data_IF_597524141572
#
_entry.id   IF_597524141572
#
_cell.length_a   1.000
_cell.length_b   1.000
_cell.length_c   1.000
_cell.angle_alpha   90.00
_cell.angle_beta   90.00
_cell.angle_gamma   90.00
#
_symmetry.space_group_name_H-M   'P 1'
#
loop_
_entity.id
_entity.type
_entity.pdbx_description
1 polymer ?
#
# COMPACT_ATOMS: atom_id res chain seq x y z
N UNK A 1 2.57 -13.30 -18.20
CA UNK A 1 4.02 -12.62 -17.92
C UNK A 1 4.13 -11.44 -18.12
N UNK A 2 3.94 -10.52 -19.62
CA UNK A 2 3.89 -9.63 -19.98
C UNK A 2 2.66 -8.53 -18.86
N UNK A 3 1.65 -8.80 -18.89
CA UNK A 3 0.60 -8.45 -18.73
C UNK A 3 0.45 -7.98 -16.74
N UNK A 4 1.77 -8.59 -16.09
CA UNK A 4 2.06 -7.79 -14.21
C UNK A 4 3.53 -6.78 -14.48
N UNK A 5 3.88 -6.74 -15.84
CA UNK A 5 4.36 -5.57 -16.15
C UNK A 5 4.12 -4.33 -16.49
N UNK A 6 3.45 -4.64 -17.49
CA UNK A 6 2.04 -3.65 -17.58
C UNK A 6 1.13 -3.47 -16.78
N UNK A 7 1.00 -2.44 -15.63
CA UNK A 7 0.31 -2.44 -14.43
C UNK A 7 -0.69 -2.83 -15.33
N UNK A 8 -1.82 -3.36 -14.02
CA UNK A 8 -3.39 -3.23 -14.50
C UNK A 8 -4.24 -1.87 -15.04
N UNK A 9 -4.52 -1.71 -16.00
CA UNK A 9 -5.76 -0.70 -16.26
C UNK A 9 -6.87 -1.03 -14.99
N UNK A 10 -6.63 -0.52 -13.64
CA UNK A 10 -7.80 -0.16 -12.66
C UNK A 10 -8.20 0.93 -12.23
N UNK A 11 -8.91 1.36 -11.19
CA UNK A 11 -9.61 2.78 -10.48
C UNK A 11 -8.48 3.18 -10.27
N UNK A 12 -7.50 2.83 -9.77
CA UNK A 12 -6.08 3.36 -8.94
C UNK A 12 -5.17 3.94 -10.08
N UNK A 13 -5.36 2.98 -10.99
CA UNK A 13 -4.33 3.46 -12.61
C UNK A 13 -5.17 5.16 -12.85
N UNK A 14 -6.19 5.02 -13.01
CA UNK A 14 -7.05 6.14 -13.14
C UNK A 14 -7.03 7.17 -12.26
N UNK A 15 -7.05 7.17 -11.04
CA UNK A 15 -7.42 7.97 -10.13
C UNK A 15 -5.86 9.21 -9.79
N UNK A 16 -4.71 7.77 -9.70
CA UNK A 16 -3.54 8.18 -9.06
C UNK A 16 -2.73 8.78 -10.88
N UNK A 17 -3.24 8.46 -11.60
CA UNK A 17 -1.91 8.46 -12.65
C UNK A 17 -2.99 9.68 -14.18
N UNK A 18 -4.00 9.69 -14.25
CA UNK A 18 -4.92 9.86 -15.04
C UNK A 18 -5.47 11.29 -14.60
N UNK A 19 -6.02 11.15 -13.85
CA UNK A 19 -6.61 12.79 -12.93
C UNK A 19 -5.90 13.50 -13.12
N UNK A 20 -4.63 13.44 -12.50
CA UNK A 20 -3.37 14.78 -12.28
C UNK A 20 -3.15 15.13 -13.65
N UNK A 21 -3.15 14.48 -14.68
CA UNK A 21 -2.52 14.81 -15.98
C UNK A 21 -3.87 15.46 -16.86
N UNK A 22 -5.36 14.71 -16.50
CA UNK A 22 -6.50 15.62 -16.75
C UNK A 22 -6.60 16.85 -16.34
N UNK A 23 -6.23 17.36 -14.54
CA UNK A 23 -6.44 18.73 -14.23
C UNK A 23 -5.42 19.52 -14.42
N UNK A 24 -3.84 18.88 -14.48
CA UNK A 24 -3.18 19.91 -15.38
C UNK A 24 -3.44 20.47 -16.68
N UNK A 25 -3.99 19.27 -17.70
CA UNK A 25 -3.98 20.00 -19.13
C UNK A 25 -5.12 21.21 -19.06
N UNK A 26 -6.56 20.87 -17.63
CA UNK A 26 -7.37 21.90 -17.68
C UNK A 26 -6.32 22.97 -17.19
N UNK A 27 -5.45 22.61 -16.59
CA UNK A 27 -4.51 23.77 -15.63
C UNK A 27 -3.69 24.99 -15.95
N UNK A 28 -2.76 24.62 -16.85
CA UNK A 28 -1.24 25.09 -17.68
C UNK A 28 -2.12 26.63 -18.06
N UNK A 29 -3.03 27.18 -18.60
CA UNK A 29 -3.16 28.00 -19.10
C UNK A 29 -4.12 29.17 -18.12
N UNK A 30 -3.85 28.98 -17.31
CA UNK A 30 -4.97 29.78 -15.70
C UNK A 30 -5.24 31.58 -16.79
N UNK A 31 -3.92 32.50 -16.96
CA UNK A 31 -3.68 33.46 -17.35
C UNK A 31 -3.29 33.98 -18.72
N UNK A 32 -2.69 32.66 -19.22
CA UNK A 32 -1.67 33.19 -20.65
C UNK A 32 -2.62 33.34 -21.44
N UNK A 33 -3.79 32.25 -21.45
CA UNK A 33 -4.73 32.42 -22.58
C UNK A 33 -5.64 34.07 -22.64
N UNK A 34 -5.74 34.47 -21.31
CA UNK A 34 -6.59 35.98 -21.40
C UNK A 34 -5.82 36.95 -21.03
N UNK A 35 -4.57 37.17 -21.58
CA UNK A 35 -3.75 37.59 -21.61
C UNK A 35 -3.41 37.75 -23.02
N UNK A 36 -3.56 36.68 -24.08
CA UNK A 36 -2.84 36.79 -25.19
C UNK A 36 -4.54 37.34 -25.78
N UNK A 37 -5.71 37.25 -25.37
CA UNK A 37 -6.97 37.53 -25.83
C UNK A 37 -7.35 39.04 -25.75
N UNK A 38 -6.25 39.56 -24.62
CA UNK A 38 -6.50 41.08 -24.37
C UNK A 38 -7.50 41.00 -23.77
N UNK A 39 -8.59 40.16 -22.80
CA UNK A 39 -9.27 40.28 -21.87
C UNK A 39 -9.12 40.38 -20.25
N UNK A 40 -7.92 39.71 -20.71
CA UNK A 40 -7.33 40.01 -19.06
C UNK A 40 -7.57 41.31 -17.86
N UNK A 41 -7.10 42.19 -18.77
CA UNK A 41 -7.26 43.44 -17.89
C UNK A 41 -8.75 43.79 -17.33
N UNK A 42 -10.11 43.35 -18.39
CA UNK A 42 -11.12 43.44 -17.90
C UNK A 42 -11.51 42.84 -17.18
N UNK A 43 -11.49 41.10 -16.85
CA UNK A 43 -11.50 40.52 -15.47
C UNK A 43 -10.45 41.10 -14.54
N UNK A 44 -9.31 41.83 -14.60
CA UNK A 44 -9.04 42.43 -13.19
C UNK A 44 -9.47 43.20 -13.15
N UNK A 45 -9.94 44.43 -13.77
CA UNK A 45 -10.81 45.66 -12.93
C UNK A 45 -12.34 44.80 -12.55
N UNK A 46 -12.88 43.85 -12.51
CA UNK A 46 -14.07 42.99 -12.15
C UNK A 46 -13.64 42.57 -10.84
N UNK A 47 -12.34 41.82 -10.75
CA UNK A 47 -11.92 40.65 -10.09
C UNK A 47 -11.17 41.61 -8.70
N UNK A 48 -10.58 42.60 -9.31
CA UNK A 48 -9.58 43.85 -8.10
C UNK A 48 -8.57 43.07 -8.59
N UNK A 49 -7.45 42.30 -8.15
CA UNK A 49 -5.99 41.76 -8.54
C UNK A 49 -6.45 40.38 -9.14
N UNK A 50 -5.02 40.37 -9.82
CA UNK A 50 -4.87 38.68 -9.92
C UNK A 50 -5.13 37.50 -9.58
N UNK A 51 -4.62 37.73 -8.07
CA UNK A 51 -4.44 36.59 -7.56
C UNK A 51 -6.29 35.72 -6.73
N UNK A 52 -7.18 37.27 -7.07
CA UNK A 52 -8.64 36.49 -6.61
C UNK A 52 -8.76 35.53 -8.35
N UNK A 53 -8.94 36.70 -8.85
CA UNK A 53 -9.21 35.88 -10.36
C UNK A 53 -8.54 34.33 -10.80
N UNK A 54 -7.44 34.56 -9.85
CA UNK A 54 -6.77 32.81 -10.19
C UNK A 54 -7.39 32.16 -9.08
N UNK A 55 -7.78 32.11 -7.85
CA UNK A 55 -8.59 31.57 -7.12
C UNK A 55 -9.84 30.85 -7.35
N UNK A 56 -10.64 32.14 -7.68
CA UNK A 56 -11.82 31.90 -8.10
C UNK A 56 -12.05 31.36 -9.35
N UNK A 57 -11.11 31.15 -10.32
CA UNK A 57 -11.10 29.59 -11.60
C UNK A 57 -10.61 28.37 -10.98
N UNK A 58 -9.62 28.46 -10.30
CA UNK A 58 -9.04 27.10 -8.99
C UNK A 58 -10.00 26.37 -8.61
N UNK A 59 -10.55 27.64 -7.80
CA UNK A 59 -12.29 27.16 -6.95
C UNK A 59 -13.23 26.70 -8.01
N UNK A 60 -13.70 27.30 -8.84
CA UNK A 60 -14.59 26.58 -9.72
C UNK A 60 -14.35 25.39 -10.72
N UNK A 61 -13.04 25.42 -10.63
CA UNK A 61 -12.57 23.86 -11.30
C UNK A 61 -12.86 22.59 -10.06
N UNK A 62 -12.27 22.96 -9.08
CA UNK A 62 -12.39 21.88 -8.09
C UNK A 62 -14.14 21.60 -7.87
N UNK A 63 -14.67 22.77 -7.79
CA UNK A 63 -16.04 22.46 -7.31
C UNK A 63 -16.83 21.98 -7.99
N UNK A 64 -16.81 21.91 -9.79
CA UNK A 64 -16.96 20.98 -11.28
C UNK A 64 -16.38 19.66 -10.47
N UNK A 65 -14.78 19.50 -10.37
CA UNK A 65 -14.53 18.25 -10.43
C UNK A 65 -14.62 17.04 -9.28
N UNK A 66 -15.52 18.13 -8.25
CA UNK A 66 -16.00 17.43 -6.90
C UNK A 66 -17.32 17.08 -7.43
N UNK A 67 -18.14 17.97 -8.11
CA UNK A 67 -19.37 17.36 -8.31
C UNK A 67 -19.44 16.05 -9.39
N UNK A 68 -18.29 16.13 -10.10
CA UNK A 68 -18.52 14.77 -11.21
C UNK A 68 -17.99 13.74 -10.30
N UNK A 69 -16.95 13.79 -9.54
CA UNK A 69 -16.44 12.42 -9.09
C UNK A 69 -17.66 12.43 -8.05
N UNK A 70 -18.23 13.14 -7.18
CA UNK A 70 -19.52 12.98 -6.08
C UNK A 70 -20.36 11.74 -6.60
N UNK A 71 -20.78 12.48 -7.95
CA UNK A 71 -22.12 11.74 -8.73
C UNK A 71 -21.28 10.28 -9.35
N UNK A 72 -20.07 10.11 -10.24
CA UNK A 72 -19.37 9.35 -10.45
C UNK A 72 -19.61 8.44 -9.51
N UNK A 73 -18.70 8.34 -8.67
CA UNK A 73 -18.66 7.29 -7.60
C UNK A 73 -19.90 6.91 -7.12
N UNK A 74 -20.32 7.56 -6.39
CA UNK A 74 -22.01 7.15 -6.07
C UNK A 74 -23.03 6.27 -7.14
N UNK A 75 -22.91 6.84 -8.22
CA UNK A 75 -23.47 6.04 -9.34
C UNK A 75 -22.65 4.43 -9.24
N UNK A 76 -21.53 4.90 -9.66
CA UNK A 76 -20.82 3.25 -9.31
C UNK A 76 -21.21 2.21 -8.22
N UNK A 77 -20.77 3.37 -6.63
CA UNK A 77 -21.36 2.33 -5.79
C UNK A 77 -22.76 2.05 -5.62
N UNK A 78 -23.67 2.67 -6.14
CA UNK A 78 -25.58 2.37 -6.16
C UNK A 78 -25.34 1.20 -7.10
N UNK A 79 -25.10 1.29 -8.66
CA UNK A 79 -25.17 0.08 -9.53
C UNK A 79 -24.28 -1.03 -8.86
N UNK A 80 -23.05 -1.11 -8.01
CA UNK A 80 -22.24 -2.37 -7.89
C UNK A 80 -22.68 -3.14 -6.81
N UNK A 81 -23.32 -1.75 -5.70
CA UNK A 81 -23.75 -2.71 -4.68
C UNK A 81 -24.66 -3.84 -4.48
N UNK A 82 -25.74 -4.10 -5.57
CA UNK A 82 -26.31 -5.25 -5.53
C UNK A 82 -25.59 -6.39 -6.11
N UNK A 83 -24.37 -6.06 -6.26
CA UNK A 83 -23.69 -7.75 -7.54
C UNK A 83 -23.02 -8.04 -6.55
N UNK A 84 -21.97 -6.94 -5.58
CA UNK A 84 -20.84 -7.43 -5.10
C UNK A 84 -21.25 -7.14 -3.39
N UNK A 85 -21.28 -7.95 -2.56
CA UNK A 85 -21.15 -8.15 -1.04
C UNK A 85 -20.54 -7.60 -0.56
N UNK A 86 -20.49 -6.26 -1.05
CA UNK A 86 -19.48 -5.06 -0.48
C UNK A 86 -19.97 -4.21 1.02
N UNK A 87 -19.53 -5.09 2.18
CA UNK A 87 -19.75 -4.23 3.20
C UNK A 87 -18.82 -3.51 3.56
N UNK A 88 -19.00 -2.78 2.41
CA UNK A 88 -18.85 -1.20 2.50
C UNK A 88 -19.90 0.28 3.20
N UNK A 89 -19.38 0.75 4.15
CA UNK A 89 -20.20 1.22 4.92
C UNK A 89 -20.08 2.74 4.14
N UNK A 90 -20.95 3.98 4.33
CA UNK A 90 -21.33 5.56 4.20
C UNK A 90 -19.47 6.09 4.76
N UNK A 91 -19.08 5.61 5.21
CA UNK A 91 -17.93 6.03 5.78
C UNK A 91 -17.18 5.81 5.05
N UNK A 92 -16.53 4.41 4.54
CA UNK A 92 -15.69 4.14 3.46
C UNK A 92 -16.03 4.95 2.47
N UNK A 93 -17.13 5.41 1.71
CA UNK A 93 -17.25 6.10 0.42
C UNK A 93 -17.11 7.49 0.95
N UNK A 94 -17.45 7.68 1.92
CA UNK A 94 -16.72 9.23 2.03
C UNK A 94 -15.84 9.76 2.11
N UNK A 95 -14.58 8.40 2.75
CA UNK A 95 -13.13 8.30 2.83
C UNK A 95 -12.33 8.62 1.62
N UNK A 96 -12.97 7.61 0.68
CA UNK A 96 -12.78 7.32 -0.56
C UNK A 96 -12.92 8.97 -1.45
N UNK A 97 -13.84 9.41 -1.45
CA UNK A 97 -14.38 10.96 -1.58
C UNK A 97 -12.91 11.84 -1.34
N UNK A 98 -13.22 11.85 -0.32
CA UNK A 98 -12.13 12.83 0.67
C UNK A 98 -10.60 12.97 0.20
N UNK A 99 -10.27 11.76 -0.14
CA UNK A 99 -8.67 11.43 -0.54
C UNK A 99 -8.80 11.83 -1.77
N UNK A 100 -9.44 11.25 -2.82
CA UNK A 100 -9.34 11.43 -4.04
C UNK A 100 -9.47 13.13 -4.32
N UNK A 101 -10.60 13.45 -3.57
CA UNK A 101 -10.60 14.99 -3.22
C UNK A 101 -8.96 16.12 -2.61
N UNK A 102 -8.81 15.84 -2.07
CA UNK A 102 -7.37 16.25 -1.55
C UNK A 102 -6.87 15.92 -2.56
N UNK A 103 -6.20 15.17 -3.28
CA UNK A 103 -5.49 14.91 -4.15
C UNK A 103 -5.13 15.82 -5.74
N UNK A 104 -7.01 15.82 -5.95
CA UNK A 104 -7.04 16.68 -6.76
C UNK A 104 -6.84 18.08 -6.89
N UNK A 105 -6.58 18.47 -5.21
CA UNK A 105 -6.56 19.82 -5.22
C UNK A 105 -5.30 20.20 -4.97
N UNK A 106 -4.82 19.58 -4.69
CA UNK A 106 -3.40 19.28 -4.69
C UNK A 106 -2.35 19.87 -6.18
N UNK A 107 -3.37 18.65 -6.96
CA UNK A 107 -2.59 18.97 -8.26
C UNK A 107 -3.16 20.53 -9.06
N UNK A 108 -4.24 20.73 -8.51
CA UNK A 108 -5.08 22.12 -9.23
C UNK A 108 -4.19 23.56 -8.25
N UNK A 109 -3.67 23.43 -6.98
CA UNK A 109 -3.12 24.60 -6.38
C UNK A 109 -1.53 24.18 -6.94
N UNK A 110 -1.03 23.00 -7.37
CA UNK A 110 -0.23 22.86 -7.82
C UNK A 110 0.53 24.03 -9.15
N UNK A 111 -0.61 23.46 -9.85
CA UNK A 111 -0.82 24.19 -11.31
C UNK A 111 -0.72 25.69 -11.50
N UNK A 112 -2.09 26.72 -9.92
CA UNK A 112 -2.40 27.52 -9.70
C UNK A 112 -1.08 28.27 -9.59
N UNK A 113 0.02 27.35 -8.29
CA UNK A 113 1.36 28.15 -7.69
C UNK A 113 1.82 28.35 -9.40
N UNK A 114 2.41 27.48 -9.67
CA UNK A 114 3.13 27.59 -11.20
C UNK A 114 2.55 29.25 -12.18
N UNK A 115 1.84 28.51 -12.13
CA UNK A 115 0.40 30.22 -12.92
C UNK A 115 1.63 31.44 -12.49
N UNK A 116 1.35 31.72 -10.74
CA UNK A 116 1.76 32.59 -10.18
C UNK A 116 3.75 33.19 -10.93
N UNK A 117 4.38 32.66 -11.20
CA UNK A 117 5.57 32.82 -11.59
C UNK A 117 5.72 33.97 -12.93
N UNK A 118 4.68 34.01 -13.66
CA UNK A 118 4.29 34.64 -15.40
C UNK A 118 5.18 33.61 -16.26
N UNK A 119 5.13 32.50 -15.81
CA UNK A 119 6.04 31.74 -17.27
C UNK A 119 5.23 31.76 -18.30
N UNK A 120 5.64 31.66 -19.69
CA UNK A 120 4.37 31.04 -20.02
C UNK A 120 3.90 29.41 -20.72
N UNK A 121 2.52 29.45 -20.90
CA UNK A 121 1.98 28.34 -21.00
C UNK A 121 2.80 27.00 -20.98
N UNK A 122 3.27 27.50 -21.91
CA UNK A 122 3.95 25.90 -21.95
C UNK A 122 5.29 25.63 -21.29
N UNK A 123 5.88 26.55 -20.42
CA UNK A 123 6.64 26.61 -18.99
C UNK A 123 6.36 26.13 -18.21
N UNK A 124 4.91 26.24 -17.89
CA UNK A 124 3.76 26.00 -16.73
C UNK A 124 3.76 24.51 -17.03
N UNK A 125 3.26 24.24 -18.19
CA UNK A 125 2.67 22.73 -18.78
C UNK A 125 4.09 21.60 -18.85
N UNK A 126 5.20 22.35 -19.18
CA UNK A 126 6.40 21.31 -19.20
C UNK A 126 6.46 20.82 -17.77
N UNK A 127 6.24 21.93 -16.70
CA UNK A 127 6.64 21.91 -15.50
C UNK A 127 5.99 21.26 -14.61
N UNK A 128 4.90 21.08 -15.01
CA UNK A 128 3.94 20.53 -14.49
C UNK A 128 3.90 18.82 -14.72
N UNK A 129 4.22 18.61 -16.10
CA UNK A 129 4.63 17.27 -16.72
C UNK A 129 5.92 16.66 -16.03
N UNK A 130 7.01 17.78 -15.60
CA UNK A 130 7.93 16.89 -15.14
C UNK A 130 8.32 16.69 -13.81
N UNK A 131 7.38 17.55 -12.81
CA UNK A 131 6.92 17.44 -11.68
C UNK A 131 6.47 15.78 -11.38
N UNK A 132 5.28 16.17 -12.56
CA UNK A 132 4.41 14.76 -12.51
C UNK A 132 5.35 13.45 -12.85
N UNK A 133 6.36 13.21 -13.87
CA UNK A 133 7.08 12.57 -13.69
C UNK A 133 8.38 12.06 -12.63
N UNK A 134 8.17 13.04 -12.23
CA UNK A 134 9.20 13.16 -10.98
C UNK A 134 8.79 12.12 -9.89
N UNK A 135 7.56 12.51 -9.34
CA UNK A 135 6.84 12.18 -8.64
C UNK A 135 6.18 11.02 -8.82
N UNK A 136 6.01 10.64 -9.53
CA UNK A 136 4.42 9.30 -10.75
C UNK A 136 5.89 7.97 -10.66
N UNK A 137 7.08 8.58 -11.91
CA UNK A 137 8.11 7.56 -11.97
C UNK A 137 9.22 7.33 -11.24
N UNK A 138 9.61 8.65 -10.94
CA UNK A 138 11.64 8.75 -10.83
C UNK A 138 11.58 8.70 -9.09
N UNK A 139 10.79 9.20 -8.88
CA UNK A 139 10.89 8.81 -6.98
C UNK A 139 10.33 7.55 -6.52
N UNK A 140 9.53 6.98 -7.15
CA UNK A 140 9.01 5.56 -6.50
C UNK A 140 10.53 4.70 -7.09
N UNK A 141 10.53 4.84 -8.33
CA UNK A 141 11.88 3.63 -9.07
C UNK A 141 12.93 3.82 -8.04
N UNK A 142 13.53 5.13 -7.58
CA UNK A 142 14.78 5.51 -7.31
C UNK A 142 14.55 5.03 -5.83
N UNK A 143 13.30 5.17 -4.88
CA UNK A 143 13.29 4.54 -3.36
C UNK A 143 13.17 3.22 -3.69
N UNK A 144 12.92 2.55 -4.89
CA UNK A 144 12.57 0.91 -4.77
C UNK A 144 14.58 0.82 -5.28
N UNK A 145 15.08 0.98 -5.76
CA UNK A 145 16.39 0.81 -5.62
C UNK A 145 17.41 1.42 -4.77
N UNK A 146 17.19 1.85 -4.51
CA UNK A 146 17.62 2.59 -2.60
C UNK A 146 17.06 1.71 -1.66
N UNK A 147 16.09 1.30 -1.93
CA UNK A 147 15.32 -0.09 -0.66
C UNK A 147 16.64 -1.73 -1.26
N UNK A 148 16.65 -1.65 -2.49
CA UNK A 148 17.23 -3.06 -2.73
C UNK A 148 18.94 -2.48 -2.48
N UNK A 149 19.67 -1.83 -2.96
CA UNK A 149 21.14 -1.85 -2.08
C UNK A 149 21.02 -1.52 -0.63
N UNK A 150 20.30 -0.51 0.22
CA UNK A 150 20.50 -0.44 1.60
C UNK A 150 19.89 -1.63 2.33
N UNK A 151 18.99 -2.67 2.26
CA UNK A 151 19.02 -3.55 2.49
C UNK A 151 18.02 -4.66 1.44
N UNK A 152 19.19 -5.26 1.28
CA UNK A 152 19.18 -6.83 0.04
C UNK A 152 18.62 -7.47 0.39
N UNK A 153 17.34 -7.55 0.01
CA UNK A 153 16.54 -8.94 0.75
C UNK A 153 16.49 -10.08 -0.11
N UNK A 154 17.13 -11.38 0.04
CA UNK A 154 17.17 -12.53 -1.49
C UNK A 154 15.67 -12.56 -1.37
N UNK A 155 16.30 -12.82 -3.52
CA UNK A 155 14.44 -13.10 -4.14
C UNK A 155 14.22 -14.09 -3.64
N UNK A 156 12.85 -14.16 -3.37
CA UNK A 156 11.54 -15.29 -2.85
C UNK A 156 12.10 -17.16 -3.61
N UNK A 157 13.05 -17.30 -4.63
CA UNK A 157 13.47 -18.08 -4.63
C UNK A 157 14.86 -18.26 -4.18
N UNK A 158 15.56 -17.28 -4.02
CA UNK A 158 16.46 -17.49 -3.34
C UNK A 158 16.83 -17.81 -2.05
N UNK A 159 15.36 -17.34 -1.32
CA UNK A 159 15.08 -17.60 0.25
C UNK A 159 14.44 -19.01 -0.19
N UNK A 160 13.64 -19.38 -1.04
CA UNK A 160 12.75 -20.69 -0.72
C UNK A 160 13.98 -21.87 -0.71
N UNK A 161 14.92 -21.73 -2.05
CA UNK A 161 16.16 -22.91 -1.88
C UNK A 161 17.15 -22.27 -0.81
N UNK A 162 17.78 -21.28 -0.39
CA UNK A 162 18.47 -21.32 1.14
C UNK A 162 17.59 -22.17 2.54
N UNK A 163 16.08 -21.90 1.84
CA UNK A 163 15.43 -22.54 3.23
C UNK A 163 15.26 -24.19 3.18
N UNK A 164 15.45 -24.59 1.94
CA UNK A 164 15.17 -25.93 1.18
C UNK A 164 17.11 -26.49 1.78
N UNK A 165 17.80 -26.20 0.97
CA UNK A 165 19.14 -26.69 1.61
C UNK A 165 19.15 -26.65 3.28
N UNK A 166 18.89 -25.53 3.59
CA UNK A 166 18.76 -25.43 5.35
C UNK A 166 18.01 -26.93 6.26
N UNK A 167 16.70 -27.16 5.37
CA UNK A 167 15.94 -28.15 5.90
C UNK A 167 16.57 -29.41 5.64
N UNK A 168 16.63 -29.56 4.28
CA UNK A 168 17.96 -30.76 4.33
C UNK A 168 19.06 -31.04 4.85
N UNK A 169 19.38 -30.34 5.02
CA UNK A 169 20.85 -30.39 6.36
C UNK A 169 20.69 -30.72 7.57
N UNK A 170 19.28 -30.48 8.05
CA UNK A 170 19.12 -30.35 9.25
C UNK A 170 18.44 -32.17 9.19
N UNK A 171 17.23 -32.30 7.83
CA UNK A 171 16.83 -33.67 7.87
C UNK A 171 17.97 -34.44 7.82
N UNK A 172 19.08 -34.63 7.09
CA UNK A 172 20.49 -35.86 6.88
C UNK A 172 21.20 -35.41 8.33
N UNK A 173 21.20 -34.84 8.87
CA UNK A 173 21.99 -34.45 10.88
C UNK A 173 20.41 -35.49 11.79
N UNK A 174 19.83 -34.83 11.16
CA UNK A 174 18.46 -35.89 11.99
C UNK A 174 18.27 -37.18 11.76
N UNK A 175 18.48 -37.68 10.42
CA UNK A 175 18.16 -39.24 10.28
C UNK A 175 19.13 -40.07 10.27
N UNK A 176 20.79 -39.22 10.53
CA UNK A 176 21.70 -39.95 10.71
C UNK A 176 21.77 -40.27 12.55
N UNK A 177 21.55 -39.04 12.89
CA UNK A 177 21.14 -39.03 14.84
C UNK A 177 20.31 -40.45 15.40
N UNK A 178 19.07 -40.06 14.19
CA UNK A 178 17.81 -41.34 14.39
C UNK A 178 18.55 -43.16 14.23
N UNK A 179 19.15 -42.81 12.80
CA UNK A 179 19.27 -44.19 12.16
C UNK A 179 20.38 -44.73 13.62
N UNK A 180 21.57 -43.93 13.96
CA UNK A 180 22.49 -44.43 14.85
C UNK A 180 21.35 -44.68 16.51
N UNK A 181 20.48 -43.83 17.05
CA UNK A 181 19.98 -44.29 17.82
C UNK A 181 18.73 -45.82 17.74
N UNK A 182 17.95 -46.04 16.55
CA UNK A 182 17.65 -47.38 16.27
C UNK A 182 18.43 -48.45 16.10
N UNK A 183 19.74 -48.11 16.08
CA UNK A 183 20.40 -49.42 15.93
C UNK A 183 20.51 -49.74 17.46
N UNK A 184 20.68 -48.80 18.06
CA UNK A 184 21.03 -49.34 19.91
C UNK A 184 19.47 -49.46 20.48
N UNK A 185 18.22 -49.08 19.64
CA UNK A 185 16.91 -49.37 20.13
C UNK A 185 16.16 -50.06 19.38
N UNK A 186 16.15 -51.64 18.51
CA UNK A 186 15.57 -52.09 17.11
C UNK A 186 14.01 -52.18 18.02
N UNK A 187 14.11 -52.48 18.83
CA UNK A 187 12.78 -52.39 20.09
C UNK A 187 11.40 -51.06 19.23
N UNK A 188 11.96 -49.73 19.01
CA UNK A 188 11.46 -48.78 18.67
C UNK A 188 10.97 -48.92 16.84
N UNK A 189 11.90 -49.76 16.23
CA UNK A 189 11.71 -49.60 14.96
C UNK A 189 10.07 -50.47 14.13
N UNK A 190 9.28 -51.17 15.26
CA UNK A 190 7.76 -52.01 14.87
C UNK A 190 7.07 -51.15 14.35
N UNK A 191 6.89 -49.75 14.57
CA UNK A 191 6.32 -48.69 13.94
C UNK A 191 5.15 -48.52 15.03
N UNK A 192 4.48 -49.54 15.71
CA UNK A 192 3.41 -49.67 15.92
C UNK A 192 3.48 -48.94 18.09
N UNK A 193 4.84 -48.84 18.33
CA UNK A 193 4.81 -47.79 19.23
C UNK A 193 5.10 -45.77 19.05
N UNK A 194 4.24 -45.57 20.21
CA UNK A 194 3.52 -44.02 20.23
C UNK A 194 5.34 -43.19 20.41
N UNK A 195 6.05 -44.45 21.36
CA UNK A 195 7.09 -43.84 21.24
C UNK A 195 8.64 -43.36 19.79
N UNK A 196 8.16 -44.03 18.47
CA UNK A 196 8.17 -44.08 17.29
C UNK A 196 7.58 -42.61 16.98
N UNK A 197 6.32 -42.32 17.04
CA UNK A 197 6.43 -40.89 16.76
C UNK A 197 6.72 -40.03 17.32
N UNK A 198 6.96 -39.79 18.93
CA UNK A 198 7.05 -38.86 19.74
C UNK A 198 8.59 -38.31 19.17
N UNK A 199 9.33 -39.75 18.44
CA UNK A 199 10.81 -39.28 18.14
C UNK A 199 10.60 -38.89 16.80
N UNK A 200 10.15 -39.12 15.80
CA UNK A 200 9.31 -38.64 14.24
C UNK A 200 9.46 -36.90 14.88
N UNK A 201 8.30 -36.53 15.53
CA UNK A 201 8.43 -35.35 16.46
C UNK A 201 9.02 -34.26 16.60
N UNK A 202 10.28 -35.06 17.38
CA UNK A 202 11.29 -34.23 18.07
C UNK A 202 12.25 -33.82 17.08
N UNK A 203 12.09 -34.81 15.91
CA UNK A 203 13.02 -34.74 15.12
C UNK A 203 12.69 -33.12 13.82
N UNK A 204 10.93 -33.31 13.79
CA UNK A 204 10.70 -32.19 13.14
C UNK A 204 10.75 -31.10 14.46
N UNK A 205 10.72 -30.95 15.12
CA UNK A 205 11.16 -29.91 15.76
C UNK A 205 12.19 -29.01 15.41
N UNK A 206 13.18 -30.21 15.88
CA UNK A 206 14.62 -30.00 16.05
C UNK A 206 14.99 -29.48 14.20
N UNK A 207 14.38 -29.79 13.45
CA UNK A 207 14.56 -29.08 11.97
C UNK A 207 13.47 -27.44 12.28
N UNK A 208 12.85 -27.49 12.61
CA UNK A 208 12.14 -26.12 12.60
C UNK A 208 12.86 -25.34 13.32
N UNK A 209 13.37 -25.60 14.43
CA UNK A 209 14.30 -25.04 15.16
C UNK A 209 15.84 -24.56 14.57
N UNK A 210 16.51 -25.21 13.53
CA UNK A 210 17.58 -25.55 13.14
C UNK A 210 17.34 -24.15 11.80
N UNK A 211 15.77 -24.33 11.08
CA UNK A 211 15.65 -23.25 9.77
C UNK A 211 15.24 -21.74 10.81
N UNK A 212 14.72 -21.82 11.80
CA UNK A 212 14.31 -20.28 12.66
C UNK A 212 15.46 -19.53 12.55
N UNK A 213 16.34 -19.21 12.51
CA UNK A 213 17.22 -18.22 12.41
C UNK A 213 17.45 -17.28 10.91
N UNK A 214 17.31 -18.05 9.87
CA UNK A 214 17.06 -18.08 8.44
C UNK A 214 15.76 -16.87 8.16
N UNK A 215 14.70 -17.52 8.52
CA UNK A 215 13.81 -17.27 8.47
C UNK A 215 13.67 -15.85 9.36
N UNK A 216 14.41 -15.44 10.62
CA UNK A 216 14.21 -14.83 11.34
C UNK A 216 14.88 -13.67 10.73
N UNK A 217 15.88 -14.07 10.09
CA UNK A 217 17.10 -12.93 9.14
C UNK A 217 16.29 -12.34 8.23
N UNK A 218 15.67 -12.65 7.74
CA UNK A 218 15.06 -12.98 6.50
C UNK A 218 13.35 -12.02 7.07
N UNK A 219 12.95 -12.10 7.58
CA UNK A 219 11.93 -11.43 8.12
C UNK A 219 12.45 -10.28 8.90
N UNK A 220 13.75 -9.65 9.47
CA UNK A 220 14.14 -8.80 9.72
C UNK A 220 15.01 -7.48 9.06
N UNK A 221 15.14 -8.23 7.47
CA UNK A 221 15.59 -7.64 6.49
C UNK A 221 14.22 -6.50 5.90
N UNK A 222 13.26 -7.72 5.96
CA UNK A 222 12.02 -7.16 5.62
C UNK A 222 11.24 -5.91 6.07
N UNK A 223 11.42 -6.20 7.43
CA UNK A 223 10.31 -5.45 7.96
C UNK A 223 11.26 -3.65 8.14
N UNK A 224 12.71 -4.08 8.20
CA UNK A 224 14.01 -2.73 7.58
C UNK A 224 13.66 -2.44 6.45
N UNK A 225 13.25 -2.79 5.46
CA UNK A 225 13.16 -2.15 4.17
C UNK A 225 11.52 -1.65 4.02
N UNK A 226 10.57 -2.34 4.42
CA UNK A 226 9.86 -1.64 5.01
C UNK A 226 9.60 -0.55 5.77
N UNK A 227 10.19 -0.43 6.76
CA UNK A 227 10.49 1.00 7.68
C UNK A 227 10.66 2.23 6.74
N UNK A 228 11.78 1.93 6.49
CA UNK A 228 12.33 3.08 5.29
C UNK A 228 11.27 3.02 3.98
N UNK A 229 10.69 2.46 2.95
CA UNK A 229 9.61 2.61 2.36
C UNK A 229 8.99 3.20 2.79
N UNK A 230 7.95 3.01 3.81
CA UNK A 230 6.91 3.62 4.33
C UNK A 230 7.54 5.42 4.84
N UNK A 231 8.68 5.87 5.05
CA UNK A 231 8.87 7.09 5.06
C UNK A 231 9.65 7.55 3.68
N UNK A 232 9.54 6.58 2.85
CA UNK A 232 10.07 7.64 1.59
C UNK A 232 8.34 7.62 0.85
N UNK A 233 7.24 7.05 1.21
CA UNK A 233 6.29 7.47 0.68
C UNK A 233 5.65 8.66 1.12
N UNK A 234 5.88 9.11 1.92
CA UNK A 234 5.55 10.86 2.55
C UNK A 234 6.10 12.02 1.14
N UNK A 235 7.03 11.10 0.68
CA UNK A 235 7.44 12.38 -0.36
C UNK A 235 7.14 12.57 -1.71
N UNK A 236 5.95 11.59 -1.95
CA UNK A 236 5.73 11.73 -3.39
C UNK A 236 3.92 11.74 -3.02
N UNK A 237 2.80 12.66 -3.50
CA UNK A 237 1.49 13.02 -3.43
C UNK A 237 1.10 11.58 -4.11
N UNK A 238 1.57 11.09 -5.28
CA UNK A 238 1.06 10.00 -6.28
C UNK A 238 1.03 8.60 -5.10
N UNK A 239 2.42 8.26 -4.68
CA UNK A 239 2.52 7.28 -3.74
C UNK A 239 1.71 7.16 -2.37
N UNK A 240 1.18 8.53 -1.67
CA UNK A 240 0.23 8.31 -1.06
C UNK A 240 -0.87 7.86 -1.26
N UNK A 241 -1.63 9.03 -2.71
CA UNK A 241 -2.60 8.19 -2.94
C UNK A 241 -2.93 6.89 -3.17
N UNK A 242 -2.03 6.29 -4.09
CA UNK A 242 -2.06 5.07 -4.51
C UNK A 242 -2.16 3.65 -3.06
N UNK A 243 -0.95 4.10 -1.96
CA UNK A 243 -1.19 3.60 -0.68
C UNK A 243 -2.80 3.82 0.23
N UNK A 244 -3.28 5.34 0.43
CA UNK A 244 -4.23 5.36 0.66
C UNK A 244 -5.76 4.33 -0.03
N UNK A 245 -5.51 4.66 -1.08
CA UNK A 245 -6.63 3.24 -2.29
C UNK A 245 -6.38 1.96 -1.66
N UNK A 246 -5.40 1.66 -1.99
CA UNK A 246 -4.93 0.01 -1.51
C UNK A 246 -4.91 -0.10 -0.36
N UNK A 247 -4.83 0.50 0.69
CA UNK A 247 -5.68 0.31 1.98
C UNK A 247 -7.34 0.22 2.57
N UNK A 248 -7.61 1.42 1.24
CA UNK A 248 -9.24 1.46 1.44
C UNK A 248 -9.64 -0.02 0.77
N UNK A 249 -8.81 -0.19 0.18
CA UNK A 249 -9.25 -1.92 -0.77
C UNK A 249 -9.24 -3.58 -0.15
N UNK A 250 -8.50 -3.21 1.05
CA UNK A 250 -7.69 -3.90 2.14
C UNK A 250 -6.71 -4.86 1.12
N UNK A 251 -5.90 -4.02 0.36
CA UNK A 251 -5.18 -4.98 -0.45
C UNK A 251 -3.62 -4.84 -0.42
N UNK A 252 -3.88 -3.75 0.82
CA UNK A 252 -2.56 -3.21 1.25
C UNK A 252 -1.19 -4.45 1.85
N UNK A 253 0.31 -4.17 2.13
CA UNK A 253 1.00 -4.48 2.47
C UNK A 253 0.68 -5.03 3.90
N UNK A 254 0.38 -4.17 4.81
CA UNK A 254 0.43 -4.15 6.27
C UNK A 254 -0.72 -5.17 6.46
N UNK A 255 -2.10 -5.04 5.72
CA UNK A 255 -2.67 -6.29 6.00
C UNK A 255 -2.26 -7.89 5.73
N UNK A 256 -1.27 -8.15 4.74
CA UNK A 256 -1.22 -9.25 4.20
C UNK A 256 0.36 -9.62 5.72
N UNK A 257 0.86 -8.51 5.87
CA UNK A 257 2.24 -8.99 7.15
C UNK A 257 0.85 -9.19 8.33
N UNK A 258 -0.17 -8.65 9.16
CA UNK A 258 -1.03 -8.98 10.12
C UNK A 258 -1.68 -10.02 9.45
N UNK A 259 -2.11 -10.58 8.35
CA UNK A 259 -2.77 -12.14 8.13
C UNK A 259 -1.64 -13.05 8.37
N UNK A 260 0.18 -13.23 7.76
CA UNK A 260 1.19 -14.27 8.12
C UNK A 260 1.38 -14.01 9.55
N UNK A 261 1.05 -13.39 10.77
CA UNK A 261 1.33 -12.82 12.06
C UNK A 261 0.35 -14.35 12.32
N UNK A 262 -1.06 -13.98 12.28
CA UNK A 262 -2.10 -14.59 12.38
C UNK A 262 -2.04 -15.83 11.94
N UNK A 263 -1.57 -16.55 10.45
CA UNK A 263 -1.29 -17.53 10.13
C UNK A 263 -0.33 -18.49 10.56
N UNK A 264 1.19 -17.96 11.01
CA UNK A 264 1.26 -18.69 11.69
C UNK A 264 0.85 -18.78 13.43
N UNK A 265 0.26 -17.61 14.26
CA UNK A 265 -0.24 -18.07 15.57
C UNK A 265 -0.97 -18.99 14.98
N UNK A 266 -2.51 -19.04 14.11
CA UNK A 266 -2.96 -19.78 13.84
C UNK A 266 -2.16 -21.66 13.73
N UNK A 267 -1.19 -22.13 12.69
CA UNK A 267 -0.64 -23.18 13.14
C UNK A 267 -0.33 -23.29 14.25
N UNK A 268 0.05 -22.73 15.13
CA UNK A 268 0.35 -23.40 16.99
C UNK A 268 -0.29 -24.12 17.40
N UNK A 269 -2.07 -23.22 17.14
CA UNK A 269 -2.76 -23.78 17.88
C UNK A 269 -3.31 -25.05 17.19
N UNK A 270 -3.38 -25.24 15.36
CA UNK A 270 -3.39 -26.30 15.33
C UNK A 270 -2.49 -27.62 15.81
N UNK A 271 -1.26 -27.09 15.93
CA UNK A 271 -0.09 -28.08 16.33
C UNK A 271 -1.13 -28.56 17.46
N UNK A 272 -0.81 -27.37 18.91
CA UNK A 272 -1.29 -27.90 19.78
C UNK A 272 -2.90 -29.13 20.15
N UNK A 273 -3.58 -28.37 18.99
CA UNK A 273 -4.74 -29.11 19.26
C UNK A 273 -4.40 -30.85 18.75
N UNK A 274 -3.30 -30.97 17.77
CA UNK A 274 -3.30 -32.20 17.37
C UNK A 274 -2.08 -32.89 17.86
N UNK A 275 -1.16 -32.29 18.75
CA UNK A 275 -0.10 -33.02 19.28
C UNK A 275 -0.14 -33.77 20.58
N UNK A 276 -1.16 -33.71 21.51
CA UNK A 276 -1.62 -34.76 22.22
C UNK A 276 -2.60 -35.90 21.75
N UNK A 277 -3.39 -35.69 20.90
CA UNK A 277 -3.94 -36.74 20.18
C UNK A 277 -3.02 -37.91 19.05
N UNK A 278 -1.99 -37.22 18.53
CA UNK A 278 -0.69 -38.24 18.17
C UNK A 278 -0.16 -38.69 19.54
N UNK A 279 0.31 -38.28 20.09
CA UNK A 279 1.02 -38.35 21.27
C UNK A 279 0.06 -39.89 22.22
N UNK A 280 -0.94 -39.51 22.39
CA UNK A 280 -1.96 -40.60 22.66
C UNK A 280 -2.65 -41.79 21.68
N UNK A 281 -1.89 -42.09 21.23
CA UNK A 281 -2.63 -42.69 19.55
C UNK A 281 -4.11 -42.46 19.63
N UNK A 282 -4.96 -41.45 19.73
CA UNK A 282 -6.19 -41.42 20.00
C UNK A 282 -6.86 -40.98 18.11
N UNK A 283 -7.75 -41.67 18.17
CA UNK A 283 -8.55 -41.09 16.93
C UNK A 283 -9.44 -40.30 16.91
N UNK A 284 -9.64 -39.41 16.13
CA UNK A 284 -10.50 -38.09 16.67
C UNK A 284 -12.06 -38.43 16.62
N UNK A 285 -12.90 -37.81 17.02
CA UNK A 285 -14.29 -38.41 17.45
C UNK A 285 -15.41 -37.42 17.33
N UNK A 286 -16.55 -37.39 17.29
CA UNK A 286 -17.30 -36.08 16.86
C UNK A 286 -17.27 -34.94 18.01
N UNK A 287 -17.17 -35.23 18.69
CA UNK A 287 -16.79 -33.85 19.73
C UNK A 287 -15.52 -33.45 19.75
N UNK A 288 -14.62 -33.71 19.42
CA UNK A 288 -13.11 -33.20 19.00
C UNK A 288 -13.43 -32.20 17.52
N UNK A 289 -14.20 -32.66 16.91
CA UNK A 289 -14.92 -31.45 15.22
C UNK A 289 -15.21 -30.32 16.39
N UNK A 290 -16.15 -30.31 17.29
CA UNK A 290 -16.65 -28.88 17.56
C UNK A 290 -15.63 -28.45 18.10
N UNK A 291 -14.35 -28.78 18.56
CA UNK A 291 -13.17 -27.95 19.11
C UNK A 291 -12.33 -27.55 18.40
N UNK A 292 -12.50 -28.14 16.92
CA UNK A 292 -11.22 -27.96 15.93
C UNK A 292 -11.53 -26.42 16.16
N UNK A 293 -9.75 -25.93 16.08
CA UNK A 293 -9.68 -24.59 15.84
C UNK A 293 -9.88 -24.02 14.50
N UNK A 294 -10.48 -22.48 14.78
CA UNK A 294 -11.26 -21.97 12.81
C UNK A 294 -10.02 -20.81 12.92
N UNK A 295 -9.81 -20.82 11.64
CA UNK A 295 -8.88 -19.43 11.69
C UNK A 295 -10.16 -18.48 11.40
N UNK A 296 -9.68 -17.31 12.34
CA UNK A 296 -10.67 -16.30 12.40
C UNK A 296 -9.49 -15.13 12.17
N UNK A 297 -9.82 -14.45 10.96
CA UNK A 297 -9.40 -13.58 10.30
C UNK A 297 -9.57 -12.33 10.84
N UNK A 298 -8.97 -12.28 12.45
CA UNK A 298 -9.34 -10.89 13.19
C UNK A 298 -8.53 -9.58 12.94
N UNK A 299 -8.34 -9.07 11.57
CA UNK A 299 -7.84 -8.04 10.62
C UNK A 299 -8.41 -7.15 11.91
N UNK A 300 -7.62 -6.18 12.95
CA UNK A 300 -7.93 -5.13 13.51
C UNK A 300 -8.48 -4.05 12.61
N UNK A 301 -9.47 -2.93 13.02
CA UNK A 301 -10.12 -2.16 12.50
C UNK A 301 -9.13 -0.69 12.83
N UNK A 302 -7.90 -1.03 12.49
CA UNK A 302 -6.81 -0.05 12.30
C UNK A 302 -6.86 0.96 10.43
N UNK A 303 -8.08 0.33 9.64
CA UNK A 303 -8.19 1.07 8.58
C UNK A 303 -8.68 2.59 8.86
N UNK A 304 -8.97 2.96 9.35
CA UNK A 304 -9.09 4.23 9.75
C UNK A 304 -8.00 5.10 10.58
N UNK A 305 -6.89 4.26 11.04
CA UNK A 305 -6.00 5.30 11.63
C UNK A 305 -4.95 5.32 10.88
N UNK A 306 -4.45 4.20 9.93
CA UNK A 306 -3.70 4.31 8.73
C UNK A 306 -4.37 5.21 7.71
N UNK A 307 -5.48 5.15 7.45
CA UNK A 307 -5.96 6.04 6.52
C UNK A 307 -5.91 7.43 7.05
N UNK A 308 -6.30 7.72 7.97
CA UNK A 308 -5.94 9.33 8.33
C UNK A 308 -4.64 9.53 8.65
N UNK A 309 -3.54 9.12 8.76
CA UNK A 309 -2.38 9.00 8.57
C UNK A 309 -1.64 9.75 7.47
N UNK A 310 -2.20 8.61 6.28
CA UNK A 310 -1.86 8.75 4.79
C UNK A 310 -2.74 10.30 4.64
N UNK A 311 -4.30 10.01 5.02
CA UNK A 311 -4.97 11.63 4.96
C UNK A 311 -4.30 13.10 4.82
N UNK A 312 -3.84 12.86 6.37
CA UNK A 312 -3.26 13.78 7.21
C UNK A 312 -1.82 14.48 6.29
N UNK A 313 -0.85 13.21 6.17
CA UNK A 313 0.00 13.34 5.34
C UNK A 313 -0.29 14.46 3.78
N UNK A 314 -1.61 13.91 3.09
CA UNK A 314 -1.75 14.75 1.74
C UNK A 314 -2.02 15.63 2.26
N UNK A 315 -3.17 16.15 3.29
CA UNK A 315 -3.50 17.97 3.79
C UNK A 315 -2.27 18.38 4.41
N UNK A 316 -1.13 18.21 4.98
CA UNK A 316 0.18 18.72 5.14
C UNK A 316 0.78 19.43 3.92
N UNK A 317 0.71 18.31 3.12
CA UNK A 317 1.03 18.81 1.32
C UNK A 317 0.69 19.34 0.71
N UNK A 318 -1.27 19.49 0.93
CA UNK A 318 -1.75 20.86 0.33
C UNK A 318 -2.01 21.64 1.00
N UNK A 319 -1.78 22.08 2.51
CA UNK A 319 -1.42 23.17 3.31
C UNK A 319 -0.22 23.68 2.83
N UNK A 320 0.98 22.74 2.73
CA UNK A 320 2.10 23.63 2.23
C UNK A 320 2.03 24.65 0.74
N UNK A 321 1.19 23.85 -0.09
CA UNK A 321 0.96 24.50 -1.27
C UNK A 321 0.05 25.68 -1.58
N UNK A 322 -1.10 25.31 -0.49
CA UNK A 322 -1.98 26.34 -0.51
C UNK A 322 -1.32 27.39 0.09
N UNK A 323 -0.36 27.26 0.98
CA UNK A 323 0.28 28.58 1.87
C UNK A 323 1.41 29.17 0.74
N UNK A 324 1.83 28.42 0.32
CA UNK A 324 2.56 28.61 -0.96
C UNK A 324 2.06 29.52 -2.31
N UNK A 325 1.11 29.14 -2.69
CA UNK A 325 -0.01 30.05 -3.41
C UNK A 325 -0.69 31.39 -2.63
N UNK A 326 -1.16 30.99 -1.49
CA UNK A 326 -1.20 32.18 -0.95
C UNK A 326 -0.56 33.68 -0.69
N UNK A 327 0.83 33.40 -0.61
CA UNK A 327 1.89 34.16 -0.40
C UNK A 327 2.29 34.67 -1.90
N UNK A 328 2.59 33.92 -2.52
CA UNK A 328 2.43 34.19 -4.38
C UNK A 328 1.41 35.22 -4.43
N UNK A 329 -0.07 34.78 -4.09
CA UNK A 329 -0.78 35.62 -4.70
C UNK A 329 -1.01 37.21 -3.87
N UNK A 330 -0.63 36.91 -2.09
CA UNK A 330 -0.34 38.40 -1.56
C UNK A 330 0.96 39.24 -2.57
N UNK A 331 1.74 38.73 -2.62
CA UNK A 331 2.99 39.25 -3.77
C UNK A 331 2.70 39.79 -4.82
N UNK A 332 1.68 39.79 -5.56
CA UNK A 332 1.22 39.92 -6.70
C UNK A 332 1.11 41.23 -6.93
N UNK A 333 2.36 42.49 -7.59
CA UNK A 333 1.91 43.78 -7.47
C UNK A 333 0.62 44.23 -8.20
N UNK A 334 -0.35 44.67 -7.90
CA UNK A 334 -1.15 45.84 -8.91
C UNK A 334 -0.22 46.69 -9.37
N UNK A 335 -0.39 46.95 -10.79
CA UNK A 335 0.25 47.59 -11.75
C UNK A 335 1.37 46.76 -12.87
#
# INVERSE_FOLDING_TARGET
>A
PLQLWAGHFDLVFVLVYLLPLFLMLLSFDLHTTEQQNGTLRLLMMQAGHLGGLLFAKTLARLLILSGFLLALTLWVWLLLRPWLDLDWSWSHWFLLLAVVMVYGAFWLLLAAWLNCFRWPAVQVATSLATLWLLWSWLLPATGQQALQTLYPVPSRLAYLQQQREALESARRNSDQLLGAYLEDHPELADGADNRYAMLQLSKAQRMARAVRPLVQQYQQQLARQQALASAWIYLSPVSLLEQALMHLAGSDMARYEVFEVQAHAFQKDWQAFFMPLITQGRALNSADFARLPAFVDAVPDTRGQIFWRLSASLLVLLVLVLGLTWRAWRRYPVI
#
